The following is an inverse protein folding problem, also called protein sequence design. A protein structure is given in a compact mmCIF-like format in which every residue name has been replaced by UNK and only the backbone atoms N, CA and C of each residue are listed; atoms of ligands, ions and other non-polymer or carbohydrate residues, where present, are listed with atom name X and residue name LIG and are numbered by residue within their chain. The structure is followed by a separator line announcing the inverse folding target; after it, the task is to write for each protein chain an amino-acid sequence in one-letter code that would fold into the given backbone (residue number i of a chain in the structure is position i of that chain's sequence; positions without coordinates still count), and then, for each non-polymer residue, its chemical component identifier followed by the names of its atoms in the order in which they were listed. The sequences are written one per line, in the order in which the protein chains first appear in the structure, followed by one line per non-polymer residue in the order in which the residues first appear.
data_IF_379579629713
#
_entry.id   IF_379579629713
#
_cell.length_a   1.000
_cell.length_b   1.000
_cell.length_c   1.000
_cell.angle_alpha   90.00
_cell.angle_beta   90.00
_cell.angle_gamma   90.00
#
_symmetry.space_group_name_H-M   'P 1'
#
loop_
_entity.id
_entity.type
_entity.pdbx_description
1 polymer ?
#
# COMPACT_ATOMS: atom_id res chain seq x y z
N UNK A 1 33.68 -42.01 -22.12
CA UNK A 1 32.27 -42.35 -21.70
C UNK A 1 32.27 -41.15 -20.84
N UNK A 2 32.36 -39.97 -21.10
CA UNK A 2 32.31 -38.48 -20.09
C UNK A 2 30.64 -38.39 -19.71
N UNK A 3 30.36 -38.38 -18.63
CA UNK A 3 28.93 -38.46 -17.70
C UNK A 3 29.04 -36.87 -17.62
N UNK A 4 28.03 -36.87 -18.11
CA UNK A 4 27.35 -35.08 -18.42
C UNK A 4 26.64 -34.71 -16.75
N UNK A 5 27.65 -33.92 -15.98
CA UNK A 5 26.62 -33.46 -14.72
C UNK A 5 25.54 -31.97 -15.38
N UNK A 6 24.78 -33.20 -14.44
CA UNK A 6 23.58 -32.10 -14.38
C UNK A 6 23.39 -31.39 -13.32
N UNK A 7 23.76 -30.08 -14.08
CA UNK A 7 23.68 -28.70 -13.29
C UNK A 7 22.06 -28.89 -12.51
N UNK A 8 21.72 -28.73 -10.90
CA UNK A 8 20.41 -28.49 -10.65
C UNK A 8 20.39 -27.27 -10.14
N UNK A 9 19.05 -27.09 -11.43
CA UNK A 9 18.61 -25.61 -11.35
C UNK A 9 18.02 -25.23 -9.91
N UNK A 10 18.70 -24.30 -9.22
CA UNK A 10 18.72 -23.95 -8.25
C UNK A 10 17.30 -22.88 -8.06
N UNK A 11 16.47 -23.30 -7.42
CA UNK A 11 14.92 -22.32 -7.44
C UNK A 11 15.35 -21.28 -6.72
N UNK A 12 14.71 -20.16 -7.67
CA UNK A 12 15.00 -18.77 -7.06
C UNK A 12 14.19 -18.72 -5.85
N UNK A 13 14.74 -18.40 -4.61
CA UNK A 13 13.27 -18.10 -3.32
C UNK A 13 12.39 -17.47 -3.69
N UNK A 14 10.96 -18.02 -3.57
CA UNK A 14 9.73 -17.11 -3.27
C UNK A 14 9.80 -15.98 -3.15
N UNK A 15 10.68 -15.21 -2.93
CA UNK A 15 10.15 -13.41 -3.46
C UNK A 15 8.65 -13.30 -2.69
N UNK A 16 8.47 -13.46 -1.32
CA UNK A 16 6.78 -12.52 -0.74
C UNK A 16 7.08 -11.38 -0.89
N UNK A 17 5.87 -10.79 -1.22
CA UNK A 17 5.56 -9.69 -1.59
C UNK A 17 4.93 -9.22 -0.09
N UNK A 18 5.14 -7.94 0.22
CA UNK A 18 4.53 -7.12 1.72
C UNK A 18 4.12 -6.00 1.29
N UNK A 19 3.36 -6.12 1.36
CA UNK A 19 2.02 -4.73 1.20
C UNK A 19 2.06 -3.75 2.51
N UNK A 20 1.94 -2.40 2.54
CA UNK A 20 1.23 -1.93 4.03
C UNK A 20 0.17 -0.91 3.24
N UNK A 21 -0.55 -1.24 4.45
CA UNK A 21 -2.26 -0.68 3.84
C UNK A 21 -2.50 0.49 5.15
N UNK A 22 -2.42 1.66 4.49
CA UNK A 22 -2.43 3.23 5.05
C UNK A 22 -4.18 3.17 4.89
N UNK A 23 -4.78 3.67 5.76
CA UNK A 23 -5.98 3.78 5.98
C UNK A 23 -6.57 4.41 7.34
N UNK A 24 -7.70 5.49 7.40
CA UNK A 24 -8.30 6.10 8.18
C UNK A 24 -8.59 5.20 9.74
N UNK A 25 -8.07 5.58 10.49
CA UNK A 25 -8.44 4.86 12.03
C UNK A 25 -10.19 5.09 12.58
N UNK A 26 -10.71 6.07 11.80
CA UNK A 26 -12.09 5.91 11.36
C UNK A 26 -12.62 4.09 11.34
N UNK A 27 -11.50 3.56 10.65
CA UNK A 27 -12.21 2.06 9.54
C UNK A 27 -11.75 0.99 10.60
N UNK A 28 -10.77 1.25 12.04
CA UNK A 28 -10.71 -0.26 12.53
C UNK A 28 -11.44 -0.88 12.93
N UNK A 29 -11.08 -2.09 12.76
CA UNK A 29 -12.37 -3.23 13.41
C UNK A 29 -13.15 -2.77 12.42
N UNK A 30 -13.68 -2.41 11.64
CA UNK A 30 -14.65 -2.12 10.62
C UNK A 30 -14.79 -3.43 10.00
N UNK A 31 -16.27 -3.88 9.08
CA UNK A 31 -16.49 -4.79 8.32
C UNK A 31 -15.97 -3.89 7.18
N UNK A 32 -15.69 -2.78 6.93
CA UNK A 32 -14.97 -2.70 5.65
C UNK A 32 -13.80 -2.52 5.82
N UNK A 33 -12.99 -2.17 6.63
CA UNK A 33 -11.54 -2.82 6.95
C UNK A 33 -10.96 -4.13 6.54
N UNK A 34 -12.07 -5.09 7.10
CA UNK A 34 -11.53 -6.41 7.04
C UNK A 34 -12.13 -7.32 5.36
N UNK A 35 -12.99 -6.40 5.51
CA UNK A 35 -12.93 -7.17 3.75
C UNK A 35 -12.17 -6.24 2.34
N UNK A 36 -11.47 -4.86 3.07
CA UNK A 36 -10.63 -4.67 1.97
C UNK A 36 -9.20 -5.44 2.28
N UNK A 37 -9.10 -5.51 3.85
CA UNK A 37 -7.94 -6.92 3.88
C UNK A 37 -7.64 -7.85 3.22
N UNK A 38 -9.13 -8.68 3.26
CA UNK A 38 -9.02 -10.21 2.37
C UNK A 38 -8.89 -9.68 1.15
N UNK A 39 -9.76 -8.39 0.09
CA UNK A 39 -9.18 -8.83 -0.89
C UNK A 39 -7.91 -8.14 -1.35
N UNK A 40 -7.31 -7.18 -0.82
CA UNK A 40 -5.73 -6.90 -0.86
C UNK A 40 -4.96 -8.51 -0.81
N UNK A 41 -4.93 -9.05 0.29
CA UNK A 41 -4.39 -10.21 0.66
C UNK A 41 -4.96 -11.49 -0.65
N UNK A 42 -5.83 -11.53 -1.14
CA UNK A 42 -6.79 -12.37 -2.30
C UNK A 42 -5.75 -11.64 -3.64
N UNK A 43 -6.04 -10.68 -3.61
CA UNK A 43 -5.42 -9.99 -4.63
C UNK A 43 -3.82 -10.29 -4.90
N UNK A 44 -3.11 -10.10 -4.59
CA UNK A 44 -1.76 -10.06 -4.15
C UNK A 44 -0.85 -11.15 -4.26
N UNK A 45 -1.88 -12.40 -3.86
CA UNK A 45 -1.46 -13.90 -3.75
C UNK A 45 -1.35 -14.30 -2.93
N UNK A 46 0.44 -14.58 -2.54
CA UNK A 46 0.97 -14.72 -1.05
C UNK A 46 1.75 -13.72 -0.92
N UNK A 47 0.62 -12.70 -0.31
CA UNK A 47 1.60 -11.13 0.19
C UNK A 47 1.25 -11.19 1.42
N UNK A 48 2.08 -10.78 2.51
CA UNK A 48 2.15 -10.25 3.87
C UNK A 48 1.35 -8.84 4.11
N UNK A 49 0.18 -8.44 4.60
CA UNK A 49 -0.34 -6.83 4.38
C UNK A 49 0.10 -7.03 5.97
N UNK A 50 0.80 -5.48 6.05
CA UNK A 50 1.08 -5.13 7.05
C UNK A 50 0.02 -3.45 7.18
N UNK A 51 -0.70 -3.82 8.48
CA UNK A 51 -2.10 -3.31 9.09
C UNK A 51 -1.34 -2.24 10.31
N UNK A 52 -1.40 -0.58 9.99
CA UNK A 52 -1.36 -0.09 11.04
C UNK A 52 -2.24 -0.12 12.07
N UNK A 53 -3.64 -0.46 12.14
CA UNK A 53 -4.35 -1.30 13.20
C UNK A 53 -4.04 -1.96 14.46
N UNK A 54 -2.70 -2.37 13.92
CA UNK A 54 -2.21 -3.35 14.62
C UNK A 54 -0.86 -3.48 15.45
N UNK A 55 -0.11 -2.12 15.03
CA UNK A 55 0.60 -1.35 15.53
C UNK A 55 0.62 -0.19 16.51
N UNK A 56 1.90 -1.59 17.44
CA UNK A 56 1.18 -0.44 19.24
C UNK A 56 2.61 0.79 18.51
N UNK A 57 1.47 1.91 19.01
CA UNK A 57 2.17 3.43 18.80
C UNK A 57 3.55 3.08 20.39
N UNK A 58 4.62 3.80 19.48
CA UNK A 58 5.64 3.91 20.21
C UNK A 58 6.67 4.93 20.90
N UNK A 59 5.66 6.07 20.52
CA UNK A 59 5.87 7.62 20.54
C UNK A 59 6.75 8.72 20.13
N UNK A 60 7.54 8.02 18.42
CA UNK A 60 8.24 8.26 17.77
C UNK A 60 7.16 8.83 16.43
N UNK A 61 5.95 8.81 16.62
CA UNK A 61 5.30 9.89 15.34
C UNK A 61 4.83 9.21 14.48
N UNK A 62 5.09 9.86 13.39
CA UNK A 62 5.07 9.56 12.00
C UNK A 62 6.47 8.30 11.38
N UNK A 63 7.60 8.60 11.96
CA UNK A 63 8.64 7.82 11.90
C UNK A 63 8.19 6.35 12.08
N UNK A 64 8.17 6.07 13.20
CA UNK A 64 7.82 4.59 13.14
C UNK A 64 7.26 3.71 12.11
N UNK A 65 5.90 4.48 11.09
CA UNK A 65 4.92 4.24 10.04
C UNK A 65 6.41 4.34 8.88
N UNK A 66 7.18 5.34 8.74
CA UNK A 66 8.05 5.27 7.77
C UNK A 66 8.99 4.35 7.27
N UNK A 67 9.24 4.19 8.73
CA UNK A 67 10.32 2.69 8.67
C UNK A 67 9.91 1.38 8.08
N UNK A 68 8.53 1.00 8.64
CA UNK A 68 7.41 -0.04 8.27
C UNK A 68 7.50 0.27 6.37
N UNK A 69 6.68 1.35 6.38
CA UNK A 69 7.01 1.56 4.45
C UNK A 69 8.13 0.91 4.15
N UNK A 70 9.61 1.42 4.38
CA UNK A 70 10.26 1.15 4.20
C UNK A 70 10.68 -0.58 3.77
N UNK A 71 10.24 -0.83 4.60
CA UNK A 71 10.42 -2.88 4.80
C UNK A 71 9.42 -3.08 3.66
N UNK A 72 8.55 -2.60 3.40
CA UNK A 72 7.06 -2.78 2.49
C UNK A 72 7.60 -2.85 0.83
N UNK A 73 7.11 -3.67 -0.13
CA UNK A 73 7.42 -3.05 -1.60
C UNK A 73 6.51 -2.51 -1.88
N UNK A 74 5.29 -1.87 -1.66
CA UNK A 74 4.04 -1.22 -2.07
C UNK A 74 3.01 -0.82 -0.92
N UNK A 75 2.54 0.15 -1.38
CA UNK A 75 1.88 0.74 -0.20
C UNK A 75 0.50 1.14 -1.02
N UNK A 76 -0.38 0.22 -0.45
CA UNK A 76 -2.07 0.63 -0.75
C UNK A 76 -2.44 1.32 0.28
N UNK A 77 -3.44 1.86 0.13
CA UNK A 77 -4.05 2.93 0.78
C UNK A 77 -5.93 3.09 0.39
N UNK A 78 -6.75 3.61 1.35
CA UNK A 78 -8.11 3.70 0.98
C UNK A 78 -8.61 4.88 1.83
N UNK A 79 -9.90 5.95 1.18
CA UNK A 79 -10.53 6.58 1.60
C UNK A 79 -11.37 6.74 2.58
N UNK A 80 -11.78 7.23 3.58
CA UNK A 80 -12.62 7.35 4.29
C UNK A 80 -13.54 8.96 3.83
N UNK A 81 -15.15 8.73 3.48
CA UNK A 81 -15.79 9.27 2.86
C UNK A 81 -15.35 10.70 2.02
N UNK A 82 -14.21 9.34 0.90
CA UNK A 82 -13.47 10.51 -0.22
C UNK A 82 -12.82 11.38 0.41
N UNK A 83 -12.25 11.33 1.72
CA UNK A 83 -11.20 12.27 1.83
C UNK A 83 -9.86 11.04 2.83
N UNK A 84 -8.94 11.46 2.93
CA UNK A 84 -7.73 11.11 3.62
C UNK A 84 -7.53 11.85 4.62
N UNK A 85 -6.70 11.55 6.16
CA UNK A 85 -6.60 12.46 7.34
C UNK A 85 -4.63 12.48 7.02
N UNK A 86 -4.30 13.06 7.89
CA UNK A 86 -2.59 14.03 8.08
C UNK A 86 -2.13 13.05 7.84
N UNK A 87 -2.29 11.47 8.39
CA UNK A 87 -1.67 10.65 8.99
C UNK A 87 -0.69 9.67 7.37
N UNK A 88 -2.13 9.46 6.95
CA UNK A 88 -2.28 8.59 5.60
C UNK A 88 -2.03 10.01 4.51
N UNK A 89 -2.01 10.70 4.47
CA UNK A 89 -1.35 11.42 3.21
C UNK A 89 0.08 11.79 3.54
N UNK A 90 0.79 11.73 5.02
CA UNK A 90 2.06 11.45 4.81
C UNK A 90 2.76 10.25 4.46
N UNK A 91 2.28 9.22 4.75
CA UNK A 91 2.39 8.10 4.49
C UNK A 91 2.13 7.68 2.86
N UNK A 92 1.79 8.32 1.95
CA UNK A 92 1.92 8.01 1.00
C UNK A 92 2.75 9.17 -0.18
N UNK A 93 3.07 10.70 0.68
CA UNK A 93 4.39 11.36 0.25
C UNK A 93 5.43 10.61 0.77
N UNK A 94 5.50 10.16 1.36
CA UNK A 94 6.92 9.28 1.79
C UNK A 94 6.66 8.22 0.60
N UNK A 95 6.01 7.47 0.95
CA UNK A 95 6.47 6.28 -0.48
C UNK A 95 6.70 7.04 -1.55
N UNK A 96 5.91 7.82 -2.30
CA UNK A 96 6.36 8.42 -3.46
C UNK A 96 7.71 8.99 -3.37
N UNK A 97 8.16 9.70 -2.52
CA UNK A 97 9.23 9.73 -2.86
C UNK A 97 10.46 9.31 -2.35
N UNK A 98 10.64 8.24 -2.15
CA UNK A 98 10.99 6.81 -1.89
C UNK A 98 11.05 6.24 -2.90
N UNK A 99 10.37 6.39 -4.38
CA UNK A 99 10.08 5.82 -5.46
C UNK A 99 9.48 4.13 -5.35
N UNK A 100 8.16 4.29 -4.37
CA UNK A 100 7.69 2.74 -4.45
C UNK A 100 6.30 3.33 -4.81
N UNK A 101 5.61 2.00 -5.19
CA UNK A 101 4.45 2.07 -5.79
C UNK A 101 3.10 2.23 -5.09
N UNK A 102 2.60 3.06 -5.56
CA UNK A 102 1.42 3.15 -4.33
C UNK A 102 0.05 3.63 -5.00
N UNK A 103 -0.90 2.76 -4.05
CA UNK A 103 -2.08 2.21 -5.24
C UNK A 103 -3.23 3.05 -3.93
N UNK A 104 -4.41 3.44 -5.02
CA UNK A 104 -5.62 3.74 -4.14
C UNK A 104 -6.59 2.61 -4.56
N UNK A 105 -6.92 2.07 -2.66
CA UNK A 105 -8.40 1.28 -3.03
C UNK A 105 -9.58 1.83 -3.02
N UNK A 106 -10.39 1.65 -3.85
CA UNK A 106 -11.88 2.08 -4.08
C UNK A 106 -12.98 0.82 -4.71
N UNK A 107 -13.29 0.45 -3.69
CA UNK A 107 -14.14 -0.85 -4.12
C UNK A 107 -13.45 -2.29 -3.82
N UNK A 108 -13.39 -3.21 -4.82
CA UNK A 108 -12.25 -4.03 -6.18
C UNK A 108 -11.48 -3.77 -6.82
N UNK A 109 -11.19 -2.38 -6.76
CA UNK A 109 -10.33 -1.64 -7.65
C UNK A 109 -9.00 -1.11 -7.26
N UNK A 110 -7.57 -1.29 -7.67
CA UNK A 110 -6.69 -0.59 -7.24
C UNK A 110 -6.15 0.29 -8.56
N UNK A 111 -6.34 1.63 -8.32
CA UNK A 111 -5.75 2.78 -9.00
C UNK A 111 -4.42 2.96 -8.51
N UNK A 112 -3.25 3.30 -9.16
CA UNK A 112 -2.08 3.76 -9.43
C UNK A 112 -2.24 5.58 -8.87
N UNK A 113 -1.36 5.67 -8.08
CA UNK A 113 -1.57 6.62 -7.08
C UNK A 113 -0.41 7.62 -7.27
N UNK A 114 -0.11 8.87 -7.74
CA UNK A 114 0.81 9.93 -8.11
C UNK A 114 0.96 10.76 -7.29
N UNK A 115 1.93 11.91 -7.48
CA UNK A 115 2.05 12.41 -6.33
C UNK A 115 1.15 13.73 -6.87
N UNK A 116 0.74 14.03 -7.98
CA UNK A 116 -0.19 14.96 -8.39
C UNK A 116 -1.73 14.98 -8.02
N UNK A 117 -1.96 13.74 -7.93
CA UNK A 117 -3.16 13.45 -7.66
C UNK A 117 -3.70 13.56 -5.70
N UNK A 118 -3.17 13.81 -5.52
CA UNK A 118 -3.13 14.06 -3.96
C UNK A 118 -3.11 16.00 -3.91
N UNK A 119 -4.77 16.14 -2.81
CA UNK A 119 -4.81 17.31 -2.96
C UNK A 119 -5.19 17.74 -1.50
N UNK A 120 -4.57 18.79 -0.80
CA UNK A 120 -5.03 19.01 0.49
C UNK A 120 -6.21 19.88 0.11
N UNK A 121 -7.06 19.83 1.17
CA UNK A 121 -8.62 20.62 1.02
C UNK A 121 -8.78 21.20 2.27
N UNK A 122 -8.02 20.36 3.45
CA UNK A 122 -8.09 21.24 4.45
C UNK A 122 -7.28 21.24 5.91
N UNK A 123 -5.86 21.72 5.26
CA UNK A 123 -4.91 21.56 6.83
C UNK A 123 -4.97 21.61 8.22
N UNK A 124 -6.03 21.92 8.33
CA UNK A 124 -6.76 22.24 9.82
C UNK A 124 -7.14 21.17 10.36
N UNK A 125 -8.15 20.15 9.42
CA UNK A 125 -8.19 18.67 9.82
C UNK A 125 -7.49 17.58 8.98
N UNK A 126 -6.20 17.66 10.76
CA UNK A 126 -5.67 16.14 10.91
C UNK A 126 -6.30 14.86 10.16
N UNK A 127 -7.69 14.68 11.15
CA UNK A 127 -8.33 13.81 11.32
C UNK A 127 -8.68 13.08 10.42
N UNK A 128 -9.29 13.50 9.54
CA UNK A 128 -10.32 13.16 8.32
C UNK A 128 -10.36 13.98 7.01
N UNK A 129 -10.63 15.07 6.98
CA UNK A 129 -10.77 15.65 5.88
C UNK A 129 -9.08 16.99 5.41
N UNK A 130 -8.12 15.72 5.76
CA UNK A 130 -6.95 16.72 5.15
C UNK A 130 -6.79 16.89 3.79
N UNK A 131 -6.67 15.62 3.55
CA UNK A 131 -6.21 15.85 1.61
C UNK A 131 -7.61 14.68 1.40
N UNK A 132 -7.80 15.21 -0.27
CA UNK A 132 -8.84 14.28 -1.14
C UNK A 132 -7.86 13.84 -2.75
N UNK A 133 -8.01 12.23 -2.85
CA UNK A 133 -7.34 12.02 -4.23
C UNK A 133 -8.08 12.00 -5.55
N UNK A 134 -7.53 12.72 -6.37
CA UNK A 134 -8.67 13.40 -7.45
C UNK A 134 -8.16 12.32 -8.81
N UNK A 135 -8.80 11.34 -9.22
CA UNK A 135 -8.14 10.57 -10.27
C UNK A 135 -8.60 11.36 -11.48
N UNK A 136 -7.56 11.30 -12.29
CA UNK A 136 -7.74 11.81 -14.04
C UNK A 136 -9.33 10.92 -14.67
N UNK A 137 -9.67 12.07 -15.24
CA UNK A 137 -10.82 11.49 -16.44
C UNK A 137 -10.55 9.81 -16.89
N UNK A 138 -9.60 9.52 -17.58
CA UNK A 138 -8.99 8.44 -18.08
C UNK A 138 -7.86 7.57 -17.22
N UNK A 139 -8.64 6.96 -16.16
CA UNK A 139 -7.70 6.28 -15.40
C UNK A 139 -7.59 4.75 -16.00
N UNK A 140 -7.00 4.08 -16.58
CA UNK A 140 -6.74 2.88 -17.11
C UNK A 140 -6.74 2.07 -15.24
N UNK A 141 -7.79 1.69 -15.01
CA UNK A 141 -8.06 0.46 -13.84
C UNK A 141 -7.36 -0.43 -13.99
N UNK A 142 -6.09 -0.10 -13.54
CA UNK A 142 -5.36 -1.45 -13.49
C UNK A 142 -5.69 -3.03 -12.99
N UNK A 143 -6.22 -3.63 -13.89
CA UNK A 143 -6.07 -5.27 -13.24
C UNK A 143 -4.49 -5.02 -12.16
N UNK A 144 -4.28 -5.12 -11.73
CA UNK A 144 -2.74 -5.40 -10.82
C UNK A 144 -2.62 -7.04 -11.29
N UNK A 145 -2.20 -7.78 -12.02
CA UNK A 145 -2.16 -9.21 -11.95
C UNK A 145 -1.19 -9.50 -11.95
N UNK A 146 0.11 -8.73 -12.87
CA UNK A 146 1.62 -9.59 -13.10
C UNK A 146 2.75 -8.78 -13.07
N UNK A 147 2.86 -7.18 -12.55
CA UNK A 147 3.86 -6.75 -12.67
C UNK A 147 4.71 -6.06 -11.58
N UNK A 148 4.47 -6.58 -10.29
CA UNK A 148 5.23 -6.46 -9.32
C UNK A 148 6.26 -7.14 -8.86
N UNK A 149 7.13 -6.59 -9.58
CA UNK A 149 8.75 -7.53 -8.77
C UNK A 149 9.07 -7.44 -7.43
N UNK A 150 9.17 -8.41 -6.68
CA UNK A 150 9.50 -8.80 -5.54
C UNK A 150 10.83 -7.70 -5.47
N UNK A 151 11.50 -7.11 -4.43
CA UNK A 151 12.57 -6.20 -4.27
C UNK A 151 13.90 -7.38 -4.34
N UNK A 152 14.95 -7.14 -4.67
CA UNK A 152 15.89 -8.27 -4.73
C UNK A 152 16.38 -8.71 -3.39
#
# INVERSE_FOLDING_TARGET
MKKKQKTKSKKKPDLKLIAYYAHSMQKYGSTQEKEELNFISKLLGICTVINPALIEYDGNGMQQYFEIIDACNIVIFSEYKKHIGKGVHSEIEYALSNNKPVFLLRGKILYECKDEMCRIINPDDWRVIYARVILPKEINATKITQNITPLP
#
